data_IF_314318455304
#
_entry.id   IF_314318455304
#
_cell.length_a   1.000
_cell.length_b   1.000
_cell.length_c   1.000
_cell.angle_alpha   90.00
_cell.angle_beta   90.00
_cell.angle_gamma   90.00
#
_symmetry.space_group_name_H-M   'P 1'
#
loop_
_entity.id
_entity.type
_entity.pdbx_description
1 polymer ?
#
# COMPACT_ATOMS: atom_id res chain seq x y z
N UNK A 1 14.93 1.99 0.50
CA UNK A 1 16.32 1.29 0.52
C UNK A 1 16.79 2.77 -1.04
N UNK A 2 15.24 3.53 -1.31
CA UNK A 2 16.15 4.84 -2.36
C UNK A 2 15.80 3.91 -3.80
N UNK A 3 15.81 2.54 -3.88
CA UNK A 3 15.92 2.14 -5.44
C UNK A 3 15.02 2.45 -6.42
N UNK A 4 13.84 3.21 -6.21
CA UNK A 4 13.24 3.40 -7.33
C UNK A 4 13.24 5.14 -7.27
N UNK A 5 12.98 5.83 -8.31
CA UNK A 5 13.38 7.13 -8.01
C UNK A 5 11.91 7.68 -7.31
N UNK A 6 12.67 9.11 -6.55
CA UNK A 6 13.62 9.96 -6.49
C UNK A 6 14.77 9.31 -5.85
N UNK A 7 14.59 7.98 -5.37
CA UNK A 7 15.83 7.82 -4.48
C UNK A 7 15.81 8.22 -2.75
N UNK A 8 14.64 8.25 -2.82
CA UNK A 8 14.83 8.92 -0.79
C UNK A 8 14.69 7.99 -0.17
N UNK A 9 15.54 7.96 0.80
CA UNK A 9 15.47 6.82 1.68
C UNK A 9 14.75 7.17 3.28
N UNK A 10 14.41 8.23 3.88
CA UNK A 10 13.61 8.79 4.39
C UNK A 10 12.31 7.87 5.16
N UNK A 11 12.15 6.89 5.92
CA UNK A 11 11.19 6.31 6.87
C UNK A 11 9.93 7.15 6.71
N UNK A 12 9.90 8.20 6.99
CA UNK A 12 8.25 8.89 7.25
C UNK A 12 8.17 9.55 5.91
N UNK A 13 9.04 9.76 5.00
CA UNK A 13 8.44 10.52 3.84
C UNK A 13 7.96 9.08 2.75
N UNK A 14 8.54 8.14 3.28
CA UNK A 14 7.86 7.09 2.62
C UNK A 14 6.67 6.38 2.85
N UNK A 15 6.17 6.78 4.17
CA UNK A 15 4.82 6.56 4.94
C UNK A 15 3.91 7.52 4.63
N UNK A 16 4.34 8.91 4.06
CA UNK A 16 3.30 10.06 3.81
C UNK A 16 3.18 9.96 2.50
N UNK A 17 4.20 8.80 1.57
CA UNK A 17 4.12 8.69 0.28
C UNK A 17 2.89 7.79 -0.33
N UNK A 18 2.87 6.76 0.70
CA UNK A 18 1.96 5.66 0.76
C UNK A 18 0.41 6.11 0.83
N UNK A 19 0.47 6.94 2.33
CA UNK A 19 -0.86 7.94 2.43
C UNK A 19 -1.46 8.73 1.51
N UNK A 20 -1.01 9.44 1.16
CA UNK A 20 -1.30 10.31 -0.48
C UNK A 20 -1.52 9.31 -1.65
N UNK A 21 -0.75 8.53 -1.38
CA UNK A 21 -0.93 7.56 -2.83
C UNK A 21 -2.60 7.16 -2.22
N UNK A 22 -3.51 5.91 -1.29
CA UNK A 22 -4.07 5.73 -0.90
C UNK A 22 -5.34 7.13 -0.98
N UNK A 23 -5.01 8.40 -0.43
CA UNK A 23 -5.72 9.26 -0.63
C UNK A 23 -6.61 9.97 -1.93
N UNK A 24 -4.96 9.86 -2.75
CA UNK A 24 -5.30 9.77 -4.61
C UNK A 24 -5.88 9.31 -5.42
N UNK A 25 -5.96 7.78 -4.75
CA UNK A 25 -6.67 6.41 -5.12
C UNK A 25 -8.43 7.05 -5.03
N UNK A 26 -8.53 7.41 -3.41
CA UNK A 26 -10.51 7.93 -3.32
C UNK A 26 -10.30 8.93 -4.41
N UNK A 27 -9.83 9.82 -4.14
CA UNK A 27 -10.45 11.28 -4.74
C UNK A 27 -10.26 10.84 -6.00
N UNK A 28 -9.79 10.14 -7.07
CA UNK A 28 -9.45 9.39 -8.73
C UNK A 28 -10.93 8.91 -8.49
N UNK A 29 -10.87 8.07 -8.00
CA UNK A 29 -12.33 7.05 -8.01
C UNK A 29 -13.84 7.67 -8.31
N UNK A 30 -13.28 9.13 -6.56
CA UNK A 30 -14.90 9.81 -6.71
C UNK A 30 -14.90 11.14 -8.12
N UNK A 31 -13.98 11.10 -8.86
CA UNK A 31 -13.93 12.32 -10.05
C UNK A 31 -14.26 11.26 -11.14
N UNK A 32 -13.64 10.03 -10.84
CA UNK A 32 -14.00 9.35 -11.73
C UNK A 32 -15.56 8.93 -12.37
N UNK A 33 -16.89 8.67 -11.30
CA UNK A 33 -17.71 8.67 -11.15
C UNK A 33 -18.10 9.11 -11.16
N UNK A 34 -18.39 10.67 -11.76
CA UNK A 34 -19.07 11.81 -12.05
C UNK A 34 -18.63 11.97 -13.73
N UNK A 35 -17.54 11.71 -14.32
CA UNK A 35 -17.53 11.32 -15.39
C UNK A 35 -17.53 10.20 -16.42
N UNK A 36 -17.28 8.87 -15.92
CA UNK A 36 -17.83 7.68 -16.81
C UNK A 36 -18.94 7.34 -16.38
N UNK A 37 -19.39 5.88 -17.37
CA UNK A 37 -20.32 5.37 -17.47
C UNK A 37 -20.52 5.18 -15.66
N UNK A 38 -21.50 5.15 -15.76
CA UNK A 38 -22.15 3.97 -14.82
C UNK A 38 -21.93 2.98 -14.25
N UNK A 39 -22.14 1.84 -15.50
CA UNK A 39 -21.49 0.13 -15.25
C UNK A 39 -20.08 0.38 -15.72
N UNK A 40 -18.62 1.28 -15.34
CA UNK A 40 -17.35 1.21 -15.35
C UNK A 40 -17.09 0.73 -14.73
N UNK A 41 -16.41 -0.16 -14.54
CA UNK A 41 -15.73 -0.94 -13.57
C UNK A 41 -14.35 0.14 -13.47
N UNK A 42 -14.12 -0.33 -12.12
CA UNK A 42 -12.91 0.94 -11.18
C UNK A 42 -12.50 0.23 -9.79
N UNK A 43 -10.79 -0.09 -10.64
CA UNK A 43 -10.17 -0.61 -9.50
C UNK A 43 -9.28 -0.40 -9.57
N UNK A 44 -8.28 -0.81 -8.39
CA UNK A 44 -6.85 -0.47 -7.50
C UNK A 44 -5.46 -1.61 -8.27
N UNK A 45 -4.24 -1.96 -8.77
CA UNK A 45 -3.56 -2.22 -8.97
C UNK A 45 -2.47 -2.70 -7.61
N UNK A 46 -2.20 -3.48 -6.67
CA UNK A 46 -1.12 -3.57 -5.81
C UNK A 46 -0.17 -4.81 -6.04
N UNK A 47 1.01 -4.78 -5.74
CA UNK A 47 1.86 -5.77 -5.81
C UNK A 47 1.83 -6.53 -4.39
N UNK A 48 0.96 -7.02 -3.91
CA UNK A 48 1.05 -8.03 -2.54
C UNK A 48 1.68 -8.85 -2.59
N UNK A 49 2.67 -9.39 -1.11
CA UNK A 49 3.11 -10.23 -1.06
C UNK A 49 2.68 -10.89 -0.34
N UNK A 50 3.33 -12.52 -0.34
CA UNK A 50 3.12 -14.02 0.65
C UNK A 50 3.91 -13.49 1.52
N UNK A 51 4.01 -12.99 3.06
CA UNK A 51 5.17 -13.21 4.00
C UNK A 51 5.00 -13.79 5.11
N UNK A 52 5.91 -14.94 5.05
CA UNK A 52 6.17 -15.98 6.16
C UNK A 52 7.18 -15.88 7.11
N UNK A 53 7.67 -15.69 8.57
CA UNK A 53 8.14 -15.91 9.25
C UNK A 53 8.98 -16.67 9.36
N UNK A 54 10.22 -16.90 9.26
CA UNK A 54 11.65 -17.84 8.88
C UNK A 54 11.50 -18.85 9.87
N UNK A 55 11.10 -18.75 10.96
CA UNK A 55 11.27 -19.66 12.51
C UNK A 55 9.33 -19.18 13.19
N UNK A 56 9.25 -20.05 14.29
CA UNK A 56 8.16 -19.67 15.14
C UNK A 56 8.71 -19.41 16.09
N UNK A 57 9.86 -18.70 16.60
CA UNK A 57 10.20 -17.65 17.68
C UNK A 57 9.96 -16.25 16.85
N UNK A 58 9.20 -15.80 18.15
CA UNK A 58 8.79 -14.84 18.39
C UNK A 58 9.32 -13.70 18.02
N UNK A 59 10.31 -13.16 17.54
CA UNK A 59 11.32 -12.30 17.12
C UNK A 59 11.01 -12.66 15.13
N UNK A 60 11.03 -13.70 14.64
CA UNK A 60 10.60 -13.65 13.53
C UNK A 60 8.96 -13.89 13.14
N UNK A 61 8.44 -14.01 14.03
CA UNK A 61 6.59 -13.90 13.95
C UNK A 61 6.43 -12.22 13.79
N UNK A 62 6.87 -11.61 14.82
CA UNK A 62 6.78 -10.14 14.59
C UNK A 62 7.52 -9.09 13.61
N UNK A 63 8.62 -10.14 12.86
CA UNK A 63 9.41 -9.29 11.81
C UNK A 63 8.62 -9.52 10.33
N UNK A 64 7.62 -10.51 10.56
CA UNK A 64 6.76 -10.89 9.20
C UNK A 64 5.56 -10.33 9.47
N UNK A 65 4.92 -10.12 10.67
CA UNK A 65 3.88 -8.95 10.96
C UNK A 65 4.23 -7.56 10.31
N UNK A 66 5.09 -7.33 10.79
CA UNK A 66 6.04 -5.72 10.94
C UNK A 66 5.97 -5.63 8.96
N UNK A 67 6.59 -6.39 8.04
CA UNK A 67 6.94 -6.40 6.62
C UNK A 67 5.77 -6.85 6.29
N UNK A 68 4.29 -7.52 6.45
CA UNK A 68 3.02 -7.56 5.95
C UNK A 68 2.53 -6.26 6.24
N UNK A 69 2.85 -5.35 7.37
CA UNK A 69 2.24 -4.04 7.09
C UNK A 69 2.77 -2.84 6.14
N UNK A 70 3.90 -3.04 6.20
CA UNK A 70 4.48 -2.24 5.16
C UNK A 70 3.99 -2.70 3.94
N UNK A 71 4.44 -3.65 3.25
CA UNK A 71 4.31 -4.49 2.20
C UNK A 71 2.47 -4.81 1.33
N UNK A 72 1.85 -4.45 2.59
CA UNK A 72 0.48 -4.95 2.40
C UNK A 72 -0.09 -4.28 3.30
N UNK A 73 -0.64 -4.00 4.38
CA UNK A 73 -1.39 -3.20 4.81
C UNK A 73 -1.85 -2.04 5.09
N UNK A 74 -0.92 -1.39 5.13
CA UNK A 74 -1.15 0.20 4.59
C UNK A 74 -1.16 0.41 3.57
N UNK A 75 -1.64 -0.29 2.57
CA UNK A 75 -2.75 -0.22 1.14
C UNK A 75 -4.30 -0.81 1.80
N UNK A 76 -4.16 -2.11 1.80
CA UNK A 76 -5.33 -2.73 1.48
C UNK A 76 -5.96 -2.38 3.12
N UNK A 77 -5.43 -2.08 4.25
CA UNK A 77 -6.26 -1.26 5.35
C UNK A 77 -7.52 -0.45 5.35
N UNK A 78 -6.65 0.87 4.47
CA UNK A 78 -7.18 1.77 4.00
C UNK A 78 -8.52 1.72 3.22
N UNK A 79 -8.58 0.87 2.10
CA UNK A 79 -9.21 0.76 1.09
C UNK A 79 -10.05 -0.28 1.35
N UNK A 80 -9.95 -1.19 2.57
CA UNK A 80 -11.05 -2.38 3.27
C UNK A 80 -12.11 -1.67 4.00
#
# INVERSE_FOLDING_TARGET
SGVHAPGRTDPVAALRAAHHLNLAHGLAVQALRDRVRADAQVSVTLNVHHVRPLSGGDGDVDAARRIDALANRVFTGPML
#
